data_IF_066648742664
#
_entry.id   IF_066648742664
#
_cell.length_a   1.000
_cell.length_b   1.000
_cell.length_c   1.000
_cell.angle_alpha   90.00
_cell.angle_beta   90.00
_cell.angle_gamma   90.00
#
_symmetry.space_group_name_H-M   'P 1'
#
loop_
_entity.id
_entity.type
_entity.pdbx_description
1 polymer ?
#
# COMPACT_ATOMS: atom_id res chain seq x y z
N UNK A 1 3.15 -7.74 -14.96
CA UNK A 1 2.53 -8.83 -13.68
C UNK A 1 1.99 -9.66 -15.19
N UNK A 2 1.21 -9.53 -16.13
CA UNK A 2 0.48 -11.07 -17.14
C UNK A 2 1.69 -11.63 -17.43
N UNK A 3 2.62 -10.99 -18.39
CA UNK A 3 3.51 -11.26 -19.40
C UNK A 3 4.30 -12.60 -18.20
N UNK A 4 4.88 -12.14 -16.83
CA UNK A 4 5.70 -12.57 -16.27
C UNK A 4 4.43 -14.08 -15.33
N UNK A 5 3.35 -13.50 -15.13
CA UNK A 5 3.07 -14.98 -15.31
C UNK A 5 2.72 -15.79 -15.97
N UNK A 6 2.91 -15.36 -17.03
CA UNK A 6 2.48 -16.52 -18.37
C UNK A 6 1.08 -16.06 -19.02
N UNK A 7 0.97 -15.17 -18.30
CA UNK A 7 -0.91 -14.53 -19.00
C UNK A 7 -0.84 -13.91 -20.54
N UNK A 8 -1.93 -14.16 -21.50
CA UNK A 8 -1.68 -13.14 -21.84
C UNK A 8 -2.06 -11.89 -21.92
N UNK A 9 -0.99 -10.74 -21.97
CA UNK A 9 -1.46 -9.25 -21.57
C UNK A 9 -2.75 -8.65 -21.87
N UNK A 10 -3.44 -9.34 -23.15
CA UNK A 10 -5.32 -8.92 -22.75
C UNK A 10 -5.89 -9.45 -21.66
N UNK A 11 -5.69 -10.54 -21.50
CA UNK A 11 -6.34 -11.17 -19.94
C UNK A 11 -6.44 -10.25 -19.10
N UNK A 12 -5.06 -9.68 -18.53
CA UNK A 12 -5.10 -8.49 -17.83
C UNK A 12 -5.82 -7.15 -18.16
N UNK A 13 -5.71 -6.61 -18.99
CA UNK A 13 -6.85 -5.37 -19.50
C UNK A 13 -7.98 -5.99 -19.19
N UNK A 14 -8.51 -6.86 -19.48
CA UNK A 14 -10.09 -7.27 -19.47
C UNK A 14 -10.24 -7.29 -18.29
N UNK A 15 -9.51 -7.73 -17.06
CA UNK A 15 -9.74 -7.97 -15.47
C UNK A 15 -9.88 -6.13 -14.78
N UNK A 16 -8.68 -5.40 -15.52
CA UNK A 16 -8.59 -4.15 -15.09
C UNK A 16 -9.07 -2.78 -15.68
N UNK A 17 -9.23 -2.70 -17.22
CA UNK A 17 -9.64 -1.40 -17.88
C UNK A 17 -10.22 -1.14 -17.57
N UNK A 18 -11.73 -1.89 -17.31
CA UNK A 18 -13.03 -1.18 -17.07
C UNK A 18 -12.61 -0.99 -16.10
N UNK A 19 -12.10 -1.00 -14.94
CA UNK A 19 -11.96 -0.83 -13.43
C UNK A 19 -11.97 -0.22 -12.85
N UNK A 20 -12.80 -0.12 -11.43
CA UNK A 20 -12.68 1.03 -10.58
C UNK A 20 -11.46 1.74 -10.06
N UNK A 21 -11.46 2.97 -10.02
CA UNK A 21 -10.40 3.46 -9.57
C UNK A 21 -10.78 4.36 -8.31
N UNK A 22 -10.21 4.42 -6.90
CA UNK A 22 -10.66 5.82 -6.30
C UNK A 22 -9.28 6.19 -5.38
N UNK A 23 -9.83 7.52 -5.01
CA UNK A 23 -8.26 8.10 -4.03
C UNK A 23 -8.88 7.87 -2.65
N UNK A 24 -7.39 7.96 -1.72
CA UNK A 24 -7.28 8.41 -0.20
C UNK A 24 -6.64 9.19 -0.23
N UNK A 25 -6.84 10.21 0.74
CA UNK A 25 -6.00 11.47 1.27
C UNK A 25 -5.90 11.10 2.63
N UNK A 26 -4.22 10.98 2.92
CA UNK A 26 -4.15 10.77 4.58
C UNK A 26 -3.57 11.69 5.03
N UNK A 27 -4.26 12.27 6.44
CA UNK A 27 -3.37 12.93 7.30
C UNK A 27 -2.91 12.09 8.17
N UNK A 28 -1.97 12.40 8.82
CA UNK A 28 -1.75 11.81 10.13
C UNK A 28 -0.81 12.93 11.11
N UNK A 29 -1.73 13.50 11.91
CA UNK A 29 -1.03 14.33 13.22
C UNK A 29 0.11 13.91 13.58
N UNK A 30 0.99 15.00 14.36
CA UNK A 30 1.80 14.40 15.48
C UNK A 30 0.83 13.76 16.47
N UNK A 31 1.21 12.55 17.39
CA UNK A 31 0.62 12.18 18.58
C UNK A 31 1.32 12.02 19.27
N UNK A 32 1.05 12.60 20.72
CA UNK A 32 1.76 12.56 22.13
C UNK A 32 2.37 11.18 22.52
N UNK A 33 1.51 10.53 22.37
CA UNK A 33 1.62 9.19 22.93
C UNK A 33 1.32 7.82 21.56
N UNK A 34 2.54 7.73 20.49
CA UNK A 34 2.38 6.98 19.30
C UNK A 34 2.67 5.68 19.76
N UNK A 35 2.98 5.19 20.38
CA UNK A 35 2.91 3.78 21.03
C UNK A 35 1.36 3.00 21.38
N UNK A 36 1.06 4.05 21.70
CA UNK A 36 -1.04 3.94 22.36
C UNK A 36 -1.89 3.85 21.09
N UNK A 37 -1.13 4.39 19.95
CA UNK A 37 -2.14 4.76 18.40
C UNK A 37 -1.82 4.57 17.53
N UNK A 38 -2.39 4.20 16.49
CA UNK A 38 -2.27 3.25 15.24
C UNK A 38 -2.88 5.14 14.17
N UNK A 39 -2.20 4.79 13.10
CA UNK A 39 -2.62 6.18 12.46
C UNK A 39 -3.63 5.48 11.46
N UNK A 40 -2.87 4.30 10.80
CA UNK A 40 -4.26 3.04 9.66
C UNK A 40 -3.70 1.99 10.24
N UNK A 41 -4.66 1.17 11.12
CA UNK A 41 -4.80 -0.34 11.46
C UNK A 41 -4.11 -1.12 10.15
N UNK A 42 -3.94 -2.35 10.52
CA UNK A 42 -3.45 -3.63 10.32
C UNK A 42 -4.17 -4.32 9.22
N UNK A 43 -4.17 -3.88 7.47
CA UNK A 43 -5.04 -4.72 7.04
C UNK A 43 -4.21 -4.68 5.32
N UNK A 44 -5.11 -5.78 4.32
CA UNK A 44 -4.66 -5.43 2.95
C UNK A 44 -5.35 -5.04 2.25
N UNK A 45 -5.10 -4.78 1.25
CA UNK A 45 -5.90 -3.90 0.02
C UNK A 45 -7.20 -4.89 -0.64
N UNK A 46 -8.32 -4.22 -0.55
CA UNK A 46 -9.11 -5.14 -1.30
C UNK A 46 -9.46 -4.55 -2.99
N UNK A 47 -8.26 -4.77 -3.20
CA UNK A 47 -7.94 -4.23 -4.62
C UNK A 47 -7.09 -4.97 -6.12
N UNK A 48 -6.72 -4.68 -7.09
CA UNK A 48 -6.10 -5.11 -7.87
C UNK A 48 -4.43 -4.68 -7.70
N UNK A 49 -4.09 -3.38 -7.97
CA UNK A 49 -2.96 -2.98 -6.76
C UNK A 49 -3.24 -1.26 -6.27
N UNK A 50 -2.86 -1.09 -5.10
CA UNK A 50 -2.54 0.33 -4.62
C UNK A 50 -1.42 1.32 -4.65
N UNK A 51 -1.51 2.15 -5.66
CA UNK A 51 -0.27 2.54 -5.63
C UNK A 51 -0.02 4.24 -5.10
N UNK A 52 0.79 4.59 -3.81
CA UNK A 52 1.20 5.46 -2.49
C UNK A 52 2.17 6.54 -3.53
N UNK A 53 1.43 7.81 -3.13
CA UNK A 53 2.56 8.75 -3.00
C UNK A 53 2.47 9.22 -1.66
N UNK A 54 4.11 9.36 -0.80
CA UNK A 54 4.14 9.83 -0.32
C UNK A 54 4.60 11.33 0.06
N UNK A 55 3.85 12.45 0.14
CA UNK A 55 3.88 13.72 -0.04
C UNK A 55 4.94 14.43 1.08
N UNK A 56 5.43 14.32 2.05
CA UNK A 56 6.77 14.78 2.86
C UNK A 56 7.69 13.36 3.06
N UNK A 57 9.05 13.97 3.33
CA UNK A 57 9.81 12.93 4.34
C UNK A 57 9.49 12.16 5.47
N UNK A 58 8.07 12.13 6.53
CA UNK A 58 8.10 11.43 7.36
C UNK A 58 7.24 9.98 7.31
N UNK A 59 8.25 9.44 7.66
CA UNK A 59 8.14 7.76 8.06
C UNK A 59 6.88 7.45 8.61
N UNK A 60 6.61 6.46 8.43
CA UNK A 60 5.11 5.26 9.11
C UNK A 60 4.70 4.64 8.52
N UNK A 61 4.81 4.54 6.73
CA UNK A 61 4.14 3.51 6.46
C UNK A 61 4.85 1.70 6.96
N UNK A 62 4.55 1.06 7.08
CA UNK A 62 4.59 -0.36 7.44
C UNK A 62 4.16 -1.34 6.99
N UNK A 63 5.35 -2.69 6.03
CA UNK A 63 4.83 -4.00 5.81
C UNK A 63 5.19 -4.83 6.88
N UNK A 64 4.38 -6.16 6.98
CA UNK A 64 4.68 -7.04 7.45
C UNK A 64 4.96 -8.27 6.78
N UNK A 65 6.57 -8.22 7.13
CA UNK A 65 7.17 -9.47 6.34
C UNK A 65 7.77 -10.68 7.77
N UNK A 66 7.58 -11.70 7.05
CA UNK A 66 8.16 -12.75 8.01
C UNK A 66 7.80 -12.39 9.81
N UNK A 67 6.44 -12.33 9.75
CA UNK A 67 5.86 -11.93 11.13
C UNK A 67 6.58 -10.47 12.18
N UNK A 68 7.07 -9.67 11.28
CA UNK A 68 7.84 -8.18 11.54
C UNK A 68 7.27 -7.37 10.86
N UNK A 69 6.94 -5.96 11.50
CA UNK A 69 6.76 -5.14 10.83
C UNK A 69 8.06 -4.50 10.28
N UNK A 70 8.40 -4.32 8.93
CA UNK A 70 9.25 -3.25 8.26
C UNK A 70 8.67 -2.44 8.05
N UNK A 71 9.42 -0.86 8.27
CA UNK A 71 9.52 0.40 7.78
C UNK A 71 9.25 0.59 6.36
N UNK A 72 8.62 1.03 5.29
CA UNK A 72 9.01 2.11 4.07
C UNK A 72 9.85 3.13 4.23
N UNK A 73 11.09 3.16 3.68
CA UNK A 73 11.85 4.37 3.66
C UNK A 73 11.52 5.28 2.62
N UNK A 74 10.52 5.99 2.53
CA UNK A 74 10.40 7.17 1.27
C UNK A 74 11.65 7.51 0.39
N UNK A 75 11.23 7.30 -1.02
CA UNK A 75 12.69 7.33 -1.68
C UNK A 75 11.81 8.36 -2.44
N UNK A 76 12.80 10.03 -2.64
CA UNK A 76 12.48 10.79 -3.33
C UNK A 76 12.01 10.35 -5.12
N UNK A 77 11.03 11.27 -5.62
CA UNK A 77 10.53 10.59 -6.81
C UNK A 77 9.73 8.98 -6.83
N UNK A 78 9.29 8.70 -5.87
CA UNK A 78 8.98 7.31 -5.98
C UNK A 78 7.56 6.91 -5.67
N UNK A 79 6.78 6.29 -5.83
CA UNK A 79 5.82 5.61 -5.48
C UNK A 79 5.95 4.09 -4.73
N UNK A 80 4.98 4.10 -3.97
CA UNK A 80 5.35 2.62 -3.33
C UNK A 80 3.93 1.71 -4.07
N UNK A 81 4.26 0.50 -4.45
CA UNK A 81 3.09 0.01 -5.21
C UNK A 81 3.06 -1.20 -4.46
N UNK A 82 1.60 -1.26 -3.74
CA UNK A 82 1.29 -2.84 -3.23
C UNK A 82 0.52 -3.35 -3.88
N UNK A 83 0.47 -5.00 -4.33
CA UNK A 83 -0.24 -6.25 -4.47
C UNK A 83 -1.54 -6.31 -4.04
N UNK A 84 -2.49 -6.17 -3.79
CA UNK A 84 -3.88 -6.43 -3.72
C UNK A 84 -4.83 -7.61 -3.36
N UNK A 85 -5.61 -7.68 -2.81
CA UNK A 85 -6.28 -9.07 -2.61
C UNK A 85 -6.73 -9.77 -3.98
N UNK A 86 -7.17 -8.91 -5.09
CA UNK A 86 -8.09 -9.35 -6.31
C UNK A 86 -6.68 -9.51 -6.68
N UNK A 87 -5.42 -9.30 -7.19
CA UNK A 87 -4.19 -9.70 -7.91
C UNK A 87 -3.56 -10.98 -7.48
N UNK A 88 -3.67 -11.14 -5.79
CA UNK A 88 -3.02 -12.01 -4.71
C UNK A 88 -4.52 -13.59 -5.82
N UNK A 89 -5.40 -13.03 -5.98
CA UNK A 89 -6.38 -14.28 -6.09
C UNK A 89 -5.99 -14.47 -7.98
N UNK A 90 -6.39 -13.32 -8.75
CA UNK A 90 -5.66 -13.42 -9.90
C UNK A 90 -4.54 -14.15 -10.55
N UNK A 91 -3.67 -14.40 -9.39
CA UNK A 91 -2.30 -14.81 -9.80
C UNK A 91 -1.97 -16.11 -9.14
N UNK A 92 -3.18 -16.36 -8.33
CA UNK A 92 -3.35 -18.06 -7.69
C UNK A 92 -2.02 -18.07 -6.50
N UNK A 93 -1.96 -16.89 -5.80
CA UNK A 93 -1.12 -16.86 -4.85
C UNK A 93 0.33 -16.68 -5.10
N UNK A 94 1.02 -16.29 -6.45
CA UNK A 94 2.19 -16.17 -6.87
C UNK A 94 2.28 -14.80 -6.45
N UNK A 95 1.57 -13.91 -5.99
CA UNK A 95 1.69 -12.38 -5.56
C UNK A 95 0.98 -12.18 -4.88
N UNK A 96 1.48 -12.21 -3.53
CA UNK A 96 0.98 -12.33 -1.81
C UNK A 96 0.68 -10.52 -1.36
N UNK A 97 -0.60 -10.43 -1.13
CA UNK A 97 -1.28 -9.29 -0.67
C UNK A 97 -0.76 -8.94 0.94
N UNK A 98 0.03 -8.26 1.01
CA UNK A 98 1.07 -8.04 2.07
C UNK A 98 0.01 -7.55 3.39
N UNK A 99 0.34 -7.67 4.63
CA UNK A 99 -0.37 -6.88 5.47
C UNK A 99 0.48 -5.50 5.79
N UNK A 100 -0.16 -4.45 5.51
CA UNK A 100 0.46 -3.50 6.01
C UNK A 100 0.15 -2.07 6.72
N UNK A 101 0.39 -1.21 7.14
CA UNK A 101 -0.02 -0.25 8.63
C UNK A 101 0.64 0.94 8.56
N UNK A 102 0.01 2.09 9.11
CA UNK A 102 0.67 3.64 9.13
C UNK A 102 0.32 4.01 10.72
N UNK A 103 1.81 3.74 11.12
CA UNK A 103 2.53 4.27 12.33
C UNK A 103 2.33 5.85 12.32
N UNK A 104 2.19 6.54 13.75
CA UNK A 104 2.62 8.04 13.98
C UNK A 104 3.34 7.91 14.95
N UNK A 105 3.76 9.20 14.64
CA UNK A 105 5.12 10.33 15.67
C UNK A 105 4.80 11.63 16.32
N UNK A 106 5.40 11.91 17.54
CA UNK A 106 4.96 12.65 18.01
C UNK A 106 5.58 14.13 17.57
N UNK A 107 6.28 14.09 16.34
CA UNK A 107 7.23 15.41 15.81
C UNK A 107 6.26 15.94 14.99
N UNK A 108 5.79 15.06 13.80
CA UNK A 108 5.09 15.90 12.85
C UNK A 108 4.90 15.21 12.29
N UNK A 109 3.42 16.07 11.21
CA UNK A 109 2.54 15.19 10.39
C UNK A 109 2.78 14.35 8.67
N UNK A 110 2.50 13.29 9.09
CA UNK A 110 2.68 12.68 7.52
C UNK A 110 1.81 12.65 6.46
N UNK A 111 1.93 13.11 5.62
CA UNK A 111 0.69 12.94 4.10
C UNK A 111 0.78 11.98 3.52
N UNK A 112 0.25 11.20 2.91
CA UNK A 112 -0.26 10.17 1.75
C UNK A 112 -1.20 10.76 1.32
N UNK A 113 -0.93 9.97 -0.23
CA UNK A 113 -2.12 9.74 -1.33
C UNK A 113 -2.27 8.51 -1.83
N UNK A 114 -3.42 7.42 -1.64
CA UNK A 114 -3.45 5.70 -2.39
C UNK A 114 -4.34 6.37 -3.40
N UNK A 115 -3.91 5.52 -4.57
CA UNK A 115 -4.99 5.37 -5.47
C UNK A 115 -5.45 4.19 -5.47
N UNK A 116 -6.37 3.57 -5.22
CA UNK A 116 -6.83 2.15 -4.79
C UNK A 116 -7.69 1.69 -6.15
#
# INVERSE_FOLDING_TARGET
MGKSLGMDPKDMRVLFEEGHQAMRMNYYPPCPQPELAIGLSAHSDPVGLAIVLQINEMEGLQVKKSGVWVPIIPLVNAFVVHVGNIMEIVSNGVYPSVEHRAAVNSVKERLSIVTL
#
